data_IF_560870453612
#
_entry.id   IF_560870453612
#
_cell.length_a   1.000
_cell.length_b   1.000
_cell.length_c   1.000
_cell.angle_alpha   90.00
_cell.angle_beta   90.00
_cell.angle_gamma   90.00
#
_symmetry.space_group_name_H-M   'P 1'
#
loop_
_entity.id
_entity.type
_entity.pdbx_description
1 polymer ?
#
# COMPACT_ATOMS: atom_id res chain seq x y z
N UNK A 1 -7.37 -15.05 30.36
CA UNK A 1 -7.08 -14.10 31.15
C UNK A 1 -6.78 -14.49 32.73
N UNK A 2 -7.26 -15.25 33.29
CA UNK A 2 -7.00 -14.91 34.67
C UNK A 2 -6.19 -16.32 35.23
N UNK A 3 -6.20 -17.41 34.08
CA UNK A 3 -4.92 -18.42 34.07
C UNK A 3 -3.56 -17.85 33.84
N UNK A 4 -3.47 -17.28 32.83
CA UNK A 4 -2.63 -16.75 32.21
C UNK A 4 -2.03 -15.21 33.07
N UNK A 5 -2.84 -14.44 33.84
CA UNK A 5 -2.53 -13.67 34.65
C UNK A 5 -1.87 -14.17 36.45
N UNK A 6 -2.55 -15.22 36.87
CA UNK A 6 -1.98 -16.47 37.99
C UNK A 6 -0.59 -16.81 37.08
N UNK A 7 -0.19 -17.35 35.93
CA UNK A 7 1.22 -17.60 35.42
C UNK A 7 2.07 -16.52 35.65
N UNK A 8 2.00 -15.86 35.43
CA UNK A 8 2.55 -14.63 35.19
C UNK A 8 3.14 -13.76 36.94
N UNK A 9 2.27 -14.18 37.70
CA UNK A 9 2.31 -14.03 39.05
C UNK A 9 3.03 -14.90 39.88
N UNK A 10 2.71 -16.08 39.56
CA UNK A 10 3.74 -17.25 39.93
C UNK A 10 5.10 -17.38 39.21
N UNK A 11 5.11 -16.62 37.89
CA UNK A 11 6.65 -16.25 37.53
C UNK A 11 7.43 -15.37 37.84
N UNK A 12 6.57 -14.61 38.68
CA UNK A 12 7.28 -13.09 39.27
C UNK A 12 7.82 -12.29 37.88
N UNK A 13 6.78 -12.43 36.70
CA UNK A 13 7.05 -11.58 35.24
C UNK A 13 5.66 -10.57 35.71
N UNK A 14 6.42 -9.31 34.53
CA UNK A 14 5.37 -8.47 34.60
C UNK A 14 3.68 -8.88 34.08
N UNK A 15 2.91 -8.55 34.99
CA UNK A 15 1.65 -9.12 35.04
C UNK A 15 0.83 -7.98 33.77
N UNK A 16 0.76 -7.08 33.53
CA UNK A 16 0.42 -6.40 32.32
C UNK A 16 0.83 -6.94 31.08
N UNK A 17 1.99 -7.98 30.67
CA UNK A 17 1.96 -9.10 29.77
C UNK A 17 0.32 -9.46 29.45
N UNK A 18 -0.59 -9.89 29.99
CA UNK A 18 -1.64 -10.55 30.34
C UNK A 18 -2.36 -9.47 29.33
N UNK A 19 -2.35 -8.15 29.38
CA UNK A 19 -3.21 -7.53 28.27
C UNK A 19 -3.17 -7.40 27.03
N UNK A 20 -1.37 -8.04 26.87
CA UNK A 20 -0.81 -7.90 25.08
C UNK A 20 -1.66 -8.67 24.58
N UNK A 21 -2.46 -9.94 24.75
CA UNK A 21 -2.94 -11.29 24.71
C UNK A 21 -4.05 -10.98 23.37
N UNK A 22 -4.65 -9.70 24.14
CA UNK A 22 -6.00 -8.67 23.67
C UNK A 22 -5.74 -8.36 21.95
N UNK A 23 -4.10 -7.92 21.75
CA UNK A 23 -3.59 -7.29 20.69
C UNK A 23 -3.69 -8.33 19.60
N UNK A 24 -4.49 -8.55 18.69
CA UNK A 24 -4.17 -9.13 17.49
C UNK A 24 -2.79 -9.55 16.87
N UNK A 25 -2.16 -10.55 16.52
CA UNK A 25 -1.15 -11.11 15.90
C UNK A 25 0.26 -10.55 17.50
N UNK A 26 0.11 -9.72 17.66
CA UNK A 26 0.79 -9.36 19.25
C UNK A 26 0.57 -10.58 20.17
N UNK A 27 -0.60 -10.73 20.80
CA UNK A 27 -1.33 -11.86 21.18
C UNK A 27 -0.55 -13.46 21.11
N UNK A 28 -0.38 -13.58 20.05
CA UNK A 28 0.36 -14.74 19.17
C UNK A 28 1.96 -15.12 19.56
N UNK A 29 2.56 -13.81 20.04
CA UNK A 29 3.84 -14.32 20.32
C UNK A 29 3.74 -14.02 22.13
N UNK A 30 2.86 -13.14 22.57
CA UNK A 30 3.28 -12.83 23.83
C UNK A 30 2.04 -14.33 24.61
N UNK A 31 1.17 -14.84 24.50
CA UNK A 31 0.74 -16.05 24.83
C UNK A 31 1.71 -17.47 25.28
N UNK A 32 2.69 -17.60 23.73
CA UNK A 32 3.53 -18.44 24.22
C UNK A 32 4.95 -18.46 25.04
N UNK A 33 4.80 -16.95 25.38
CA UNK A 33 6.17 -16.00 25.62
C UNK A 33 5.53 -16.55 27.36
N UNK A 34 4.16 -16.40 27.58
CA UNK A 34 3.65 -16.48 29.41
C UNK A 34 4.32 -18.07 29.51
N UNK A 35 3.65 -19.00 28.32
CA UNK A 35 3.51 -20.04 28.20
C UNK A 35 4.78 -20.77 28.54
N UNK A 36 5.97 -20.46 27.91
CA UNK A 36 6.92 -20.94 28.12
C UNK A 36 7.96 -20.58 29.34
N UNK A 37 7.38 -19.11 30.09
CA UNK A 37 8.28 -18.73 31.47
C UNK A 37 7.23 -19.16 32.62
N UNK A 38 6.00 -20.00 32.65
CA UNK A 38 5.41 -20.47 33.12
C UNK A 38 6.11 -21.97 33.42
N UNK A 39 6.31 -22.88 31.86
CA UNK A 39 6.92 -24.22 32.28
C UNK A 39 8.31 -23.87 33.00
N UNK A 40 9.10 -22.90 32.83
CA UNK A 40 10.39 -22.54 33.53
C UNK A 40 10.44 -23.11 34.59
N UNK A 41 9.03 -22.60 35.89
CA UNK A 41 8.75 -23.10 37.40
C UNK A 41 8.67 -24.61 37.63
N UNK A 42 9.04 -25.57 36.69
CA UNK A 42 8.76 -26.99 36.56
C UNK A 42 10.21 -27.55 36.31
N UNK A 43 10.77 -26.42 36.12
CA UNK A 43 12.39 -27.32 35.77
C UNK A 43 12.18 -27.95 34.46
N UNK A 44 11.63 -27.53 33.22
CA UNK A 44 10.96 -27.25 32.01
C UNK A 44 12.49 -26.33 31.03
N UNK A 45 13.11 -26.58 31.05
CA UNK A 45 14.90 -26.05 30.39
C UNK A 45 14.50 -25.95 28.86
N UNK A 46 14.08 -27.29 28.67
CA UNK A 46 15.00 -28.03 27.14
C UNK A 46 14.22 -26.78 25.77
N UNK A 47 14.51 -26.67 24.90
CA UNK A 47 14.00 -26.53 23.51
C UNK A 47 12.21 -26.89 23.24
N UNK A 48 13.18 -28.59 22.94
CA UNK A 48 11.45 -29.22 22.84
C UNK A 48 10.17 -28.79 23.82
N UNK A 49 10.15 -28.76 24.82
CA UNK A 49 9.57 -28.72 26.27
C UNK A 49 8.90 -27.17 25.81
N UNK A 50 9.56 -25.89 25.54
CA UNK A 50 9.70 -24.71 25.20
C UNK A 50 8.42 -24.81 24.09
N UNK A 51 8.64 -25.42 22.96
CA UNK A 51 7.98 -25.77 21.85
C UNK A 51 6.86 -26.55 22.11
N UNK A 52 6.70 -27.37 22.97
CA UNK A 52 5.75 -27.78 23.37
C UNK A 52 4.51 -27.16 24.09
N UNK A 53 5.07 -25.75 25.37
CA UNK A 53 3.99 -25.64 25.89
C UNK A 53 4.13 -23.87 24.95
N UNK A 54 5.12 -23.37 23.60
CA UNK A 54 3.92 -22.37 22.83
C UNK A 54 3.23 -23.35 21.94
N UNK A 55 2.72 -24.53 21.54
CA UNK A 55 2.08 -25.13 20.34
C UNK A 55 1.06 -25.80 20.78
N UNK A 56 1.45 -26.67 21.78
CA UNK A 56 0.60 -27.58 22.51
C UNK A 56 0.24 -27.69 23.65
N UNK A 57 0.18 -26.41 24.17
CA UNK A 57 -0.06 -25.83 25.58
C UNK A 57 -1.39 -26.53 26.15
N UNK A 58 -2.76 -26.78 25.35
CA UNK A 58 -3.55 -27.60 26.13
C UNK A 58 -3.72 -29.10 26.25
N UNK A 59 -2.42 -29.70 25.85
CA UNK A 59 -2.37 -31.22 26.21
C UNK A 59 -1.16 -30.99 27.16
N UNK A 60 0.00 -30.01 26.98
CA UNK A 60 1.34 -30.09 27.47
C UNK A 60 1.21 -29.56 28.51
N UNK A 61 0.02 -28.80 29.53
CA UNK A 61 -0.06 -28.55 30.63
C UNK A 61 -0.95 -29.23 31.68
N UNK A 62 -1.88 -30.44 31.34
CA UNK A 62 -2.44 -31.56 31.74
C UNK A 62 -1.56 -32.51 32.10
N UNK A 63 -0.22 -32.81 30.72
CA UNK A 63 0.77 -33.68 31.29
C UNK A 63 1.85 -32.91 32.26
N UNK A 64 1.82 -31.89 32.37
CA UNK A 64 2.97 -31.21 33.32
C UNK A 64 1.87 -31.43 34.72
N UNK A 65 0.34 -31.23 35.20
CA UNK A 65 -0.25 -31.58 36.23
C UNK A 65 -0.24 -32.66 36.98
N UNK A 66 -0.53 -33.78 36.04
CA UNK A 66 -0.60 -35.34 36.55
C UNK A 66 0.56 -35.84 36.13
N UNK A 67 1.72 -35.65 36.29
CA UNK A 67 2.80 -36.30 36.10
C UNK A 67 3.76 -36.23 37.26
N UNK A 68 3.65 -37.47 38.06
CA UNK A 68 4.39 -37.78 39.40
C UNK A 68 5.65 -37.26 39.59
N UNK A 69 6.59 -37.21 38.07
CA UNK A 69 7.93 -36.89 38.17
C UNK A 69 8.02 -35.21 37.88
N UNK A 70 7.10 -34.78 37.77
CA UNK A 70 7.58 -33.21 37.76
C UNK A 70 7.27 -32.16 38.68
N UNK A 71 8.09 -31.44 39.23
CA UNK A 71 7.99 -30.69 40.61
C UNK A 71 7.80 -28.92 40.31
N UNK A 72 7.17 -28.64 41.23
CA UNK A 72 7.16 -26.71 40.88
C UNK A 72 8.98 -26.25 41.62
N UNK A 73 9.66 -25.61 41.13
CA UNK A 73 11.02 -25.21 41.31
C UNK A 73 10.67 -24.00 41.98
N UNK A 74 9.58 -23.20 41.67
CA UNK A 74 9.22 -21.90 41.22
C UNK A 74 10.69 -20.96 40.80
N UNK A 75 10.32 -19.47 40.93
CA UNK A 75 10.95 -18.57 40.04
C UNK A 75 12.30 -18.34 40.69
N UNK A 76 12.70 -18.72 41.88
CA UNK A 76 14.27 -18.78 42.00
C UNK A 76 15.11 -20.08 41.62
N UNK A 77 14.40 -21.24 41.53
CA UNK A 77 14.73 -22.72 41.07
C UNK A 77 15.11 -22.24 39.82
N UNK A 78 14.14 -21.36 39.12
CA UNK A 78 14.05 -21.40 37.79
C UNK A 78 15.32 -20.22 37.14
N UNK A 79 16.08 -19.64 37.72
CA UNK A 79 17.12 -18.11 37.71
C UNK A 79 18.17 -18.95 37.56
N UNK A 80 18.29 -19.96 38.80
CA UNK A 80 19.30 -20.66 38.96
C UNK A 80 20.06 -21.59 37.51
N UNK A 81 19.30 -21.42 37.37
CA UNK A 81 18.59 -22.23 35.08
C UNK A 81 20.09 -21.50 34.39
N UNK A 82 21.39 -21.74 34.22
CA UNK A 82 22.34 -21.98 33.01
C UNK A 82 22.11 -21.97 31.93
N UNK A 83 21.77 -21.51 31.22
CA UNK A 83 21.72 -21.67 29.59
C UNK A 83 22.81 -22.09 28.73
N UNK A 84 22.91 -23.14 27.62
CA UNK A 84 23.91 -23.35 27.26
C UNK A 84 24.11 -22.05 25.82
N UNK A 85 25.37 -21.72 25.66
CA UNK A 85 25.86 -20.69 25.06
C UNK A 85 25.02 -20.73 23.82
N UNK A 86 24.85 -21.70 22.37
CA UNK A 86 23.84 -21.92 21.57
C UNK A 86 22.64 -21.95 21.94
N UNK A 87 21.73 -22.03 22.82
CA UNK A 87 20.62 -21.49 23.02
C UNK A 87 20.05 -20.40 23.37
N UNK A 88 21.04 -19.56 24.00
CA UNK A 88 21.33 -17.99 24.19
C UNK A 88 21.28 -16.92 22.54
N UNK A 89 21.40 -17.72 21.66
CA UNK A 89 21.78 -17.48 20.63
C UNK A 89 20.38 -17.30 19.40
N UNK A 90 19.93 -18.66 19.88
CA UNK A 90 18.79 -19.20 19.15
C UNK A 90 17.43 -18.32 19.86
N UNK A 91 17.73 -17.83 21.51
CA UNK A 91 16.57 -17.43 22.06
C UNK A 91 16.58 -15.51 21.38
N UNK A 92 17.91 -15.47 21.39
CA UNK A 92 17.99 -14.34 20.84
C UNK A 92 17.66 -13.79 19.06
N UNK A 93 18.04 -15.06 18.42
CA UNK A 93 17.46 -14.96 16.82
C UNK A 93 15.73 -14.99 16.86
N UNK A 94 15.05 -15.78 17.53
CA UNK A 94 13.71 -15.59 17.89
C UNK A 94 13.18 -14.36 18.34
N UNK A 95 13.82 -14.31 19.45
CA UNK A 95 13.07 -12.29 19.59
C UNK A 95 13.20 -11.72 18.91
N UNK A 96 14.64 -10.70 18.26
CA UNK A 96 14.84 -10.59 17.00
C UNK A 96 13.81 -10.60 15.65
N UNK A 97 13.63 -11.52 15.57
CA UNK A 97 12.56 -11.58 14.51
C UNK A 97 11.10 -11.44 15.13
N UNK A 98 10.80 -11.54 16.35
CA UNK A 98 9.79 -11.18 16.76
C UNK A 98 9.32 -9.95 17.28
N UNK A 99 10.33 -9.32 17.76
CA UNK A 99 10.39 -7.88 17.25
C UNK A 99 10.54 -7.33 16.36
N UNK A 100 11.48 -7.40 15.20
CA UNK A 100 11.56 -7.18 13.98
C UNK A 100 10.09 -7.37 13.09
N UNK A 101 8.62 -8.08 13.28
CA UNK A 101 7.60 -8.89 12.40
C UNK A 101 6.72 -7.66 13.55
N UNK A 102 6.67 -7.65 14.66
CA UNK A 102 5.98 -6.11 15.66
C UNK A 102 6.42 -5.04 14.99
N UNK A 103 7.29 -4.91 14.95
CA UNK A 103 7.84 -2.88 14.15
C UNK A 103 7.88 -3.15 12.97
N UNK A 104 7.95 -3.81 11.85
CA UNK A 104 6.94 -4.30 10.27
C UNK A 104 6.04 -3.93 10.14
N UNK A 105 5.12 -5.13 11.59
CA UNK A 105 3.18 -4.86 10.94
C UNK A 105 3.14 -3.18 11.47
N UNK A 106 3.13 -3.00 12.68
CA UNK A 106 2.69 -2.00 13.59
C UNK A 106 3.34 -0.32 13.54
N UNK A 107 4.69 -0.10 13.23
CA UNK A 107 5.02 0.86 13.37
C UNK A 107 5.76 1.84 12.06
N UNK A 108 6.92 0.71 11.30
CA UNK A 108 7.34 1.37 10.16
C UNK A 108 7.89 0.13 9.04
N UNK A 109 7.70 0.10 8.00
CA UNK A 109 7.95 -1.05 7.07
C UNK A 109 9.15 -0.20 6.24
N UNK A 110 10.14 -0.80 5.77
CA UNK A 110 11.02 -0.45 4.80
C UNK A 110 10.59 -0.99 2.98
N UNK A 111 10.86 -0.16 2.45
CA UNK A 111 10.55 -0.31 0.84
C UNK A 111 11.36 0.47 0.17
N UNK A 112 11.71 -0.13 -1.28
CA UNK A 112 12.20 0.14 -2.05
C UNK A 112 11.51 0.43 -3.62
N UNK A 113 11.87 1.77 -3.86
CA UNK A 113 11.35 1.81 -4.94
C UNK A 113 11.70 1.39 -6.41
N UNK A 114 10.63 0.90 -7.37
CA UNK A 114 11.05 0.43 -8.43
C UNK A 114 10.96 0.89 -9.69
N UNK A 115 10.30 2.20 -9.58
CA UNK A 115 9.17 2.48 -11.17
C UNK A 115 9.63 4.40 -11.02
N UNK A 116 9.63 4.98 -11.83
CA UNK A 116 9.73 6.36 -11.79
C UNK A 116 8.36 6.86 -11.94
N UNK A 117 7.38 6.66 -11.35
CA UNK A 117 6.11 6.97 -11.53
C UNK A 117 6.01 8.01 -10.37
N UNK A 118 6.84 8.51 -9.50
CA UNK A 118 7.44 9.56 -8.68
C UNK A 118 8.26 9.78 -8.77
N UNK A 119 8.85 10.02 -9.89
CA UNK A 119 10.36 10.64 -10.33
C UNK A 119 10.41 12.33 -9.49
N UNK A 120 11.77 12.71 -9.71
CA UNK A 120 12.28 13.66 -9.04
C UNK A 120 11.74 14.04 -7.50
N UNK A 121 10.86 13.70 -6.88
CA UNK A 121 10.56 13.18 -5.52
C UNK A 121 11.50 12.09 -5.07
N UNK A 122 10.71 11.13 -5.64
CA UNK A 122 11.32 9.82 -5.46
C UNK A 122 12.22 9.06 -6.37
N UNK A 123 13.01 8.53 -6.47
CA UNK A 123 14.47 8.06 -7.33
C UNK A 123 13.94 6.16 -7.53
N UNK A 124 14.31 5.88 -8.45
CA UNK A 124 14.61 4.26 -8.56
C UNK A 124 16.05 4.16 -7.60
N UNK A 125 15.36 2.95 -6.75
CA UNK A 125 16.54 2.51 -5.85
C UNK A 125 16.27 3.52 -4.70
N UNK A 126 15.17 4.02 -4.64
CA UNK A 126 15.48 4.94 -3.11
C UNK A 126 15.14 3.63 -1.89
N UNK A 127 15.36 3.46 -0.93
CA UNK A 127 15.01 2.82 0.39
C UNK A 127 14.35 3.78 1.14
N UNK A 128 12.95 3.50 1.30
CA UNK A 128 12.12 4.41 2.63
C UNK A 128 12.10 3.70 3.36
N UNK A 129 11.80 4.26 4.73
CA UNK A 129 10.76 4.25 5.68
C UNK A 129 9.39 4.77 5.40
N UNK A 130 8.15 3.58 6.05
CA UNK A 130 7.11 4.24 5.52
C UNK A 130 6.29 3.92 6.94
N UNK A 131 6.52 4.95 7.67
CA UNK A 131 5.36 4.97 8.90
C UNK A 131 3.56 4.62 8.99
N UNK A 132 3.61 3.53 9.66
CA UNK A 132 2.40 3.00 9.44
C UNK A 132 1.59 3.63 10.70
N UNK A 133 2.34 4.41 11.60
CA UNK A 133 1.71 5.18 13.13
C UNK A 133 1.30 6.40 12.17
N UNK A 134 1.48 7.09 11.50
CA UNK A 134 0.92 7.96 10.69
C UNK A 134 -0.48 8.47 10.63
N UNK A 135 -1.41 6.86 10.23
CA UNK A 135 -2.50 7.06 9.92
C UNK A 135 -3.13 5.96 10.84
N UNK A 136 -2.42 5.55 11.91
CA UNK A 136 -2.71 4.46 12.75
C UNK A 136 -2.53 2.41 12.08
N UNK A 137 -1.91 2.00 12.96
CA UNK A 137 -1.40 0.53 12.43
C UNK A 137 -2.68 -0.24 12.50
N UNK A 138 -2.58 -0.86 10.56
CA UNK A 138 -3.79 -1.76 10.46
C UNK A 138 -3.56 -2.92 11.03
N UNK A 139 -4.58 -3.76 11.36
CA UNK A 139 -4.42 -4.92 11.86
C UNK A 139 -4.32 -5.77 10.72
N UNK A 140 -3.15 -7.21 10.60
CA UNK A 140 -3.39 -7.52 8.93
C UNK A 140 -4.42 -8.20 8.79
N UNK A 141 -4.94 -8.44 7.58
CA UNK A 141 -5.99 -9.18 7.42
C UNK A 141 -5.60 -10.55 7.45
N UNK A 142 -4.39 -11.10 6.87
CA UNK A 142 -4.12 -12.16 6.84
C UNK A 142 -3.16 -12.37 7.46
N UNK A 143 -2.99 -12.93 8.52
CA UNK A 143 -2.47 -13.20 9.82
C UNK A 143 -1.23 -14.21 10.10
N UNK A 144 -1.74 -15.34 9.32
CA UNK A 144 -1.25 -16.30 8.93
C UNK A 144 -0.58 -16.40 8.21
N UNK A 145 0.89 -15.87 8.10
CA UNK A 145 1.47 -15.25 6.96
C UNK A 145 3.36 -15.79 7.88
N UNK A 146 4.29 -16.22 6.50
CA UNK A 146 5.58 -16.08 6.86
C UNK A 146 5.97 -15.08 7.22
N UNK A 147 7.02 -14.17 8.43
CA UNK A 147 7.59 -13.31 8.29
C UNK A 147 8.95 -12.64 7.39
N UNK A 148 8.93 -11.76 7.05
CA UNK A 148 9.44 -11.04 5.75
C UNK A 148 9.39 -11.74 4.51
N UNK A 149 8.45 -12.81 3.97
CA UNK A 149 7.92 -12.80 3.08
C UNK A 149 6.70 -12.54 2.34
N UNK A 150 6.31 -11.92 0.99
CA UNK A 150 5.44 -11.10 0.68
C UNK A 150 4.15 -12.22 0.54
N UNK A 151 4.32 -12.75 -0.85
CA UNK A 151 3.07 -13.52 -1.40
C UNK A 151 4.02 -14.77 -1.17
N UNK A 152 4.67 -15.34 -2.43
CA UNK A 152 5.15 -16.90 -2.52
C UNK A 152 7.12 -16.60 -2.03
N UNK A 153 6.97 -18.47 -1.44
CA UNK A 153 8.20 -19.04 -0.77
C UNK A 153 9.30 -18.67 -2.18
N UNK A 154 10.43 -18.13 -1.41
CA UNK A 154 12.00 -17.55 -2.69
C UNK A 154 12.05 -19.57 -3.18
N UNK A 155 11.77 -19.38 -4.17
CA UNK A 155 12.10 -20.70 -5.05
C UNK A 155 11.22 -22.20 -5.35
N UNK A 156 9.57 -21.26 -4.87
CA UNK A 156 8.71 -22.19 -4.70
C UNK A 156 7.33 -21.48 -5.29
N UNK A 157 6.62 -22.26 -5.49
CA UNK A 157 5.05 -21.96 -6.15
C UNK A 157 4.32 -21.40 -4.85
N UNK A 158 4.81 -22.34 -3.75
CA UNK A 158 3.78 -22.03 -2.15
C UNK A 158 3.97 -20.52 -1.61
N UNK A 159 2.45 -20.30 -1.47
CA UNK A 159 2.11 -19.24 -0.92
C UNK A 159 2.96 -19.10 0.47
N UNK A 160 3.18 -18.00 0.85
CA UNK A 160 4.31 -17.52 2.13
C UNK A 160 2.52 -17.57 3.19
N UNK A 161 1.52 -17.26 3.27
CA UNK A 161 0.46 -17.27 3.81
C UNK A 161 -1.10 -18.11 3.35
N UNK A 162 -1.14 -18.32 4.39
CA UNK A 162 -2.92 -19.35 4.63
C UNK A 162 -4.09 -18.14 4.77
N UNK A 163 -5.18 -18.18 4.06
CA UNK A 163 -6.26 -17.93 4.11
C UNK A 163 -7.38 -18.26 5.02
N UNK A 164 -6.26 -19.41 6.26
CA UNK A 164 -7.18 -19.71 7.03
C UNK A 164 -8.67 -19.03 8.14
N UNK A 165 -7.39 -18.34 8.52
CA UNK A 165 -8.21 -16.87 9.26
C UNK A 165 -7.76 -15.84 8.65
N UNK A 166 -9.07 -15.16 8.41
CA UNK A 166 -8.74 -13.76 7.76
C UNK A 166 -9.73 -12.75 9.22
N UNK A 167 -9.17 -11.74 9.25
CA UNK A 167 -9.37 -10.61 10.05
C UNK A 167 -10.08 -9.46 9.08
N UNK A 168 -11.33 -8.70 9.74
CA UNK A 168 -12.00 -7.57 8.78
C UNK A 168 -11.08 -6.80 8.78
N UNK A 169 -10.81 -5.66 8.26
CA UNK A 169 -10.47 -4.31 8.65
C UNK A 169 -10.77 -3.54 9.62
N UNK A 170 -9.49 -3.71 10.60
CA UNK A 170 -9.18 -3.03 11.54
C UNK A 170 -8.03 -1.79 11.61
N UNK A 171 -8.23 -0.83 12.50
CA UNK A 171 -7.48 -0.02 12.70
C UNK A 171 -7.04 1.10 13.38
N UNK A 172 -6.30 0.97 14.05
CA UNK A 172 -6.15 1.39 15.94
C UNK A 172 -5.52 2.88 15.68
N UNK A 173 -6.15 3.87 16.31
CA UNK A 173 -6.10 5.23 16.30
C UNK A 173 -6.09 6.04 14.98
N UNK A 174 -7.29 5.55 14.04
CA UNK A 174 -7.39 6.10 12.66
C UNK A 174 -7.06 7.46 12.67
N UNK A 175 -6.68 8.04 11.82
CA UNK A 175 -6.10 9.44 11.34
C UNK A 175 -6.27 9.48 10.11
N UNK A 176 -7.11 10.56 9.47
CA UNK A 176 -6.92 10.37 7.89
C UNK A 176 -5.84 10.67 7.04
N UNK A 177 -6.01 10.34 5.95
CA UNK A 177 -4.83 10.91 4.80
C UNK A 177 -5.24 12.20 4.79
N UNK A 178 -4.07 12.77 4.76
CA UNK A 178 -4.26 14.45 3.97
C UNK A 178 -3.87 14.58 2.64
N UNK A 179 -4.42 15.64 1.62
CA UNK A 179 -3.88 15.81 0.71
C UNK A 179 -2.21 16.11 0.92
N UNK A 180 -1.66 15.84 -0.50
CA UNK A 180 -0.46 16.19 -0.86
C UNK A 180 0.65 14.94 0.42
N UNK A 181 -0.04 14.07 0.93
CA UNK A 181 0.85 12.87 1.53
C UNK A 181 1.09 12.07 0.51
N UNK A 182 2.45 11.78 0.77
CA UNK A 182 3.06 10.41 -0.08
C UNK A 182 2.46 9.18 0.30
N UNK A 183 1.61 8.40 -0.05
CA UNK A 183 1.01 6.78 0.65
C UNK A 183 1.37 6.16 -0.16
N UNK A 184 1.54 4.96 0.89
CA UNK A 184 1.92 3.12 0.44
C UNK A 184 0.62 2.57 0.35
N UNK A 185 0.02 2.07 -0.55
CA UNK A 185 -1.26 1.24 -0.41
C UNK A 185 -1.09 0.03 -0.84
N UNK A 186 -1.62 -0.67 -0.61
CA UNK A 186 -2.27 -2.00 -1.58
C UNK A 186 -3.38 -1.75 -2.75
N UNK A 187 -2.43 -2.11 -3.80
CA UNK A 187 -2.94 -2.10 -5.15
C UNK A 187 -4.76 -2.29 -5.10
N UNK A 188 -5.28 -1.24 -5.82
CA UNK A 188 -6.97 -1.77 -5.64
C UNK A 188 -7.73 -2.91 -6.43
N UNK A 189 -6.80 -2.89 -7.88
CA UNK A 189 -7.19 -3.85 -8.52
C UNK A 189 -6.36 -5.18 -8.41
N UNK A 190 -5.46 -4.89 -7.16
CA UNK A 190 -4.61 -6.15 -6.90
C UNK A 190 -5.25 -7.56 -6.48
N UNK A 191 -6.64 -7.74 -6.18
CA UNK A 191 -7.16 -8.45 -5.63
C UNK A 191 -7.11 -9.94 -6.31
N UNK A 192 -7.49 -9.58 -7.90
CA UNK A 192 -7.08 -10.84 -8.67
C UNK A 192 -6.11 -10.51 -9.85
N UNK A 193 -4.97 -11.41 -9.59
CA UNK A 193 -3.26 -11.23 -10.95
C UNK A 193 -3.52 -12.35 -11.87
N UNK A 194 -2.90 -11.78 -12.86
CA UNK A 194 -2.57 -13.24 -14.03
C UNK A 194 -1.16 -13.45 -13.19
N UNK A 195 -0.87 -14.56 -12.81
CA UNK A 195 0.17 -15.45 -11.79
C UNK A 195 1.49 -15.41 -12.92
N UNK A 196 1.98 -14.78 -13.44
CA UNK A 196 2.99 -14.88 -14.90
C UNK A 196 3.60 -13.94 -14.99
N UNK A 197 4.80 -14.15 -15.08
CA UNK A 197 5.88 -12.96 -15.18
C UNK A 197 5.38 -12.22 -16.36
N UNK A 198 5.87 -10.67 -16.35
CA UNK A 198 5.34 -9.65 -17.03
C UNK A 198 3.84 -8.80 -16.96
N UNK A 199 3.54 -9.83 -15.99
CA UNK A 199 1.69 -9.43 -15.50
C UNK A 199 1.81 -9.18 -14.40
N UNK A 200 0.53 -9.87 -13.29
CA UNK A 200 0.67 -9.04 -12.09
C UNK A 200 0.63 -7.52 -11.88
N UNK A 201 1.00 -6.84 -11.03
CA UNK A 201 0.45 -5.40 -11.32
C UNK A 201 1.43 -4.54 -12.39
N UNK A 202 2.17 -5.45 -13.18
CA UNK A 202 2.80 -4.53 -14.60
C UNK A 202 1.60 -4.31 -15.23
N UNK A 203 1.08 -5.36 -15.49
CA UNK A 203 -0.18 -5.46 -16.50
C UNK A 203 -1.33 -6.51 -15.70
N UNK A 204 -2.09 -5.56 -15.03
CA UNK A 204 -2.96 -5.92 -14.31
C UNK A 204 -4.31 -6.75 -15.32
N UNK A 205 -4.99 -7.60 -14.07
CA UNK A 205 -5.86 -8.78 -15.00
C UNK A 205 -7.31 -8.30 -15.40
N UNK A 206 -7.54 -6.66 -14.70
CA UNK A 206 -8.61 -5.55 -14.66
C UNK A 206 -8.47 -5.05 -16.31
N UNK A 207 -7.11 -4.21 -16.26
CA UNK A 207 -6.83 -3.80 -17.98
C UNK A 207 -6.81 -5.27 -18.91
N UNK A 208 -6.63 -6.17 -18.60
CA UNK A 208 -6.18 -7.50 -19.37
C UNK A 208 -7.35 -7.88 -19.90
N UNK A 209 -8.19 -7.99 -19.52
CA UNK A 209 -9.92 -8.32 -19.62
C UNK A 209 -10.46 -7.07 -20.44
N UNK A 210 -9.96 -5.91 -20.00
CA UNK A 210 -10.90 -4.70 -20.96
C UNK A 210 -9.88 -5.03 -22.36
N UNK A 211 -8.74 -5.11 -22.34
CA UNK A 211 -8.31 -5.20 -23.98
C UNK A 211 -8.92 -6.28 -24.72
N UNK A 212 -8.79 -7.73 -24.07
CA UNK A 212 -9.30 -8.70 -24.75
C UNK A 212 -10.23 -9.21 -25.08
N UNK A 213 -11.41 -8.09 -24.36
CA UNK A 213 -12.52 -7.81 -24.65
C UNK A 213 -12.76 -6.48 -25.34
N UNK A 214 -12.20 -5.98 -26.05
CA UNK A 214 -12.37 -4.88 -26.41
C UNK A 214 -13.38 -3.44 -25.72
N UNK A 215 -12.97 -3.62 -24.81
CA UNK A 215 -14.20 -2.95 -23.67
C UNK A 215 -15.26 -3.84 -22.74
N UNK A 216 -15.45 -4.86 -23.60
CA UNK A 216 -16.02 -5.53 -22.85
C UNK A 216 -15.67 -6.71 -21.52
N UNK A 217 -15.56 -6.24 -20.31
CA UNK A 217 -15.07 -6.67 -19.36
C UNK A 217 -15.55 -8.32 -19.45
N UNK A 218 -16.83 -8.89 -19.61
CA UNK A 218 -17.23 -10.03 -19.42
C UNK A 218 -16.57 -11.37 -20.87
N UNK A 219 -16.59 -10.47 -21.85
CA UNK A 219 -16.59 -10.70 -23.06
C UNK A 219 -14.36 -11.41 -22.85
N UNK A 220 -14.03 -10.76 -22.11
CA UNK A 220 -12.22 -10.68 -22.15
C UNK A 220 -12.35 -11.62 -20.40
N UNK A 221 -13.30 -11.61 -19.90
CA UNK A 221 -13.35 -12.81 -18.17
C UNK A 221 -12.93 -14.01 -18.68
N UNK A 222 -14.15 -14.26 -20.39
CA UNK A 222 -14.62 -15.24 -20.78
C UNK A 222 -12.95 -16.16 -21.34
N UNK A 223 -12.51 -15.41 -21.80
CA UNK A 223 -11.11 -15.01 -23.09
C UNK A 223 -10.38 -16.00 -22.17
N UNK A 224 -9.77 -15.19 -20.67
CA UNK A 224 -9.16 -15.50 -19.26
C UNK A 224 -9.12 -16.75 -18.90
N UNK A 225 -10.58 -17.03 -18.97
CA UNK A 225 -10.79 -18.51 -18.52
C UNK A 225 -10.99 -19.54 -18.87
N UNK A 226 -11.15 -19.47 -20.12
CA UNK A 226 -10.88 -20.29 -21.10
C UNK A 226 -9.59 -20.45 -21.80
N UNK A 227 -8.43 -19.78 -20.95
CA UNK A 227 -7.20 -19.99 -21.17
C UNK A 227 -6.30 -19.78 -20.10
N UNK A 228 -7.00 -20.86 -19.19
CA UNK A 228 -5.82 -21.00 -17.82
C UNK A 228 -4.49 -20.99 -17.86
N UNK A 229 -3.63 -22.00 -19.12
CA UNK A 229 -2.59 -22.29 -18.81
C UNK A 229 -1.55 -20.67 -19.55
N UNK A 230 -2.58 -20.05 -20.10
CA UNK A 230 -1.98 -18.56 -20.67
C UNK A 230 -2.10 -18.03 -19.29
N UNK A 231 -3.32 -17.68 -18.52
CA UNK A 231 -3.21 -16.72 -17.77
C UNK A 231 -3.81 -17.16 -16.38
N UNK A 232 -2.67 -18.16 -15.94
CA UNK A 232 -3.04 -18.64 -14.40
C UNK A 232 -3.48 -17.59 -13.48
N UNK A 233 -4.72 -17.46 -12.58
CA UNK A 233 -5.25 -16.89 -12.05
C UNK A 233 -4.84 -16.85 -10.45
N UNK A 234 -4.14 -15.77 -9.79
CA UNK A 234 -4.11 -16.24 -8.47
C UNK A 234 -5.43 -14.53 -7.66
N UNK A 235 -5.88 -15.41 -6.82
CA UNK A 235 -6.97 -14.43 -6.01
C UNK A 235 -5.80 -14.12 -4.42
N UNK A 236 -5.89 -12.53 -4.70
CA UNK A 236 -5.26 -12.04 -3.22
C UNK A 236 -5.93 -11.24 -2.49
N UNK A 237 -5.17 -11.85 -0.82
CA UNK A 237 -6.32 -10.94 0.31
C UNK A 237 -5.55 -9.66 0.00
N UNK A 238 -6.14 -8.32 0.68
CA UNK A 238 -6.12 -7.10 0.24
C UNK A 238 -4.64 -6.86 0.98
N UNK A 239 -4.32 -7.28 2.43
CA UNK A 239 -3.20 -7.45 2.33
C UNK A 239 -1.62 -7.96 1.88
N UNK A 240 -2.51 -8.59 0.83
CA UNK A 240 -1.09 -9.51 -0.26
C UNK A 240 -0.89 -9.04 -1.40
N UNK A 241 -2.09 -7.92 -1.70
CA UNK A 241 -1.88 -7.46 -2.69
C UNK A 241 -0.24 -6.50 -3.10
N UNK A 242 -0.23 -5.89 -4.21
CA UNK A 242 0.88 -5.42 -4.25
C UNK A 242 1.13 -4.62 -3.63
N UNK A 243 2.15 -3.49 -3.32
CA UNK A 243 2.22 -2.05 -2.80
C UNK A 243 2.38 -1.07 -3.75
N UNK A 244 1.76 0.15 -3.75
CA UNK A 244 1.48 1.03 -4.63
C UNK A 244 2.11 2.53 -3.88
N UNK A 245 2.90 3.20 -4.23
CA UNK A 245 3.13 4.55 -4.12
C UNK A 245 2.64 5.62 -4.41
N UNK A 246 2.24 6.52 -4.29
CA UNK A 246 1.49 7.73 -5.04
C UNK A 246 0.79 9.41 -3.84
N UNK A 247 1.01 10.48 -4.58
CA UNK A 247 0.52 11.35 -3.59
C UNK A 247 -1.05 11.20 -4.02
N UNK A 248 -1.79 11.15 -2.42
CA UNK A 248 -2.49 11.66 -2.34
C UNK A 248 -3.53 13.11 -2.63
N UNK A 249 -4.39 13.10 -3.98
CA UNK A 249 -4.36 14.78 -4.66
C UNK A 249 -5.69 15.04 -4.05
N UNK A 250 -6.72 13.93 -3.45
CA UNK A 250 -8.48 14.02 -3.28
C UNK A 250 -8.58 12.68 -2.01
N UNK A 251 -9.08 12.98 -0.91
CA UNK A 251 -9.19 13.18 -0.06
C UNK A 251 -11.59 12.98 0.11
N UNK A 252 -11.65 12.20 0.71
CA UNK A 252 -13.08 11.44 1.22
C UNK A 252 -13.71 13.16 1.18
N UNK A 253 -15.45 13.15 0.62
CA UNK A 253 -15.71 14.62 0.24
C UNK A 253 -15.41 15.32 -0.52
N UNK A 254 -13.94 15.36 -1.40
CA UNK A 254 -13.81 16.49 -2.61
C UNK A 254 -14.51 16.17 -3.99
N UNK A 255 -14.41 17.22 -3.92
CA UNK A 255 -15.05 17.26 -5.86
C UNK A 255 -13.71 17.46 -6.51
N UNK A 256 -13.20 16.70 -7.51
CA UNK A 256 -11.98 16.87 -8.06
C UNK A 256 -12.23 16.69 -9.33
N UNK A 257 -11.15 17.46 -10.03
CA UNK A 257 -11.18 17.74 -11.53
C UNK A 257 -9.94 17.94 -12.33
N UNK A 258 -9.36 17.11 -13.14
CA UNK A 258 -7.90 16.98 -14.04
C UNK A 258 -8.40 18.42 -15.12
N UNK A 259 -7.34 19.11 -15.31
CA UNK A 259 -7.99 19.62 -16.87
C UNK A 259 -5.99 20.09 -17.25
N UNK A 260 -5.78 19.46 -18.19
CA UNK A 260 -4.34 19.60 -18.50
C UNK A 260 -3.32 19.21 -17.73
N UNK A 261 -3.75 18.17 -16.89
CA UNK A 261 -2.77 17.30 -15.68
C UNK A 261 -2.38 18.14 -14.30
N UNK A 262 -3.43 19.45 -14.45
CA UNK A 262 -3.41 20.29 -13.04
C UNK A 262 -4.85 19.61 -12.06
N UNK A 263 -4.50 19.52 -10.73
CA UNK A 263 -6.13 19.24 -10.25
C UNK A 263 -6.60 20.20 -9.57
N UNK A 264 -7.53 20.26 -9.47
CA UNK A 264 -8.56 20.99 -8.65
C UNK A 264 -9.68 20.38 -8.01
N UNK A 265 -9.55 20.98 -6.73
CA UNK A 265 -10.52 20.73 -5.58
C UNK A 265 -11.62 21.49 -5.47
N UNK A 266 -12.81 21.63 -5.25
CA UNK A 266 -13.88 21.93 -5.51
C UNK A 266 -14.34 23.16 -6.27
N UNK A 267 -13.40 22.78 -7.28
CA UNK A 267 -13.22 24.25 -8.56
C UNK A 267 -12.28 25.58 -7.84
N UNK A 268 -11.24 24.83 -7.43
CA UNK A 268 -10.11 25.64 -6.90
C UNK A 268 -8.69 24.68 -7.50
N UNK A 269 -7.86 25.55 -8.41
CA UNK A 269 -6.52 25.01 -8.36
C UNK A 269 -5.94 24.83 -7.13
N UNK A 270 -5.47 23.04 -7.09
CA UNK A 270 -4.29 22.84 -6.06
C UNK A 270 -2.84 23.66 -6.49
N UNK A 271 -2.16 23.86 -5.91
CA UNK A 271 -0.53 23.75 -6.15
C UNK A 271 -0.04 22.49 -5.95
N UNK A 272 0.61 22.83 -7.32
CA UNK A 272 1.59 21.87 -8.15
C UNK A 272 2.79 21.70 -6.98
N UNK A 273 2.58 19.97 -6.41
CA UNK A 273 4.10 19.83 -5.58
C UNK A 273 4.89 20.56 -6.75
N UNK A 274 6.23 21.18 -5.51
CA UNK A 274 7.29 21.33 -6.07
C UNK A 274 8.43 20.39 -7.26
N UNK A 275 7.81 18.96 -6.69
CA UNK A 275 9.47 18.06 -7.44
C UNK A 275 7.98 17.01 -8.74
N UNK A 276 7.00 17.85 -8.46
CA UNK A 276 5.78 17.39 -9.53
C UNK A 276 6.34 17.34 -11.00
N UNK A 277 6.60 16.57 -12.01
CA UNK A 277 6.78 16.58 -13.26
C UNK A 277 5.73 16.60 -14.06
N UNK A 278 5.76 17.92 -15.40
CA UNK A 278 5.04 17.42 -15.82
C UNK A 278 6.00 18.80 -17.33
N UNK A 279 5.06 18.31 -18.54
CA UNK A 279 5.72 18.43 -19.84
C UNK A 279 5.15 19.91 -20.08
N UNK A 280 6.16 20.96 -20.88
CA UNK A 280 6.52 22.26 -20.81
C UNK A 280 6.84 22.66 -22.45
N UNK A 281 6.08 23.20 -23.13
CA UNK A 281 6.62 24.09 -24.71
C UNK A 281 7.35 25.41 -23.54
N UNK A 282 8.65 25.09 -24.02
CA UNK A 282 9.10 26.48 -23.69
C UNK A 282 9.74 27.38 -24.55
N UNK A 283 9.74 28.54 -24.52
CA UNK A 283 10.57 29.79 -25.80
C UNK A 283 11.48 29.77 -24.62
N UNK A 284 12.89 29.75 -25.04
CA UNK A 284 13.66 30.02 -24.36
C UNK A 284 13.84 31.94 -24.48
N UNK A 285 14.50 32.49 -23.52
CA UNK A 285 14.79 34.20 -23.87
C UNK A 285 16.08 34.24 -24.21
N UNK A 286 17.29 33.13 -24.14
CA UNK A 286 18.68 33.12 -24.16
C UNK A 286 18.53 32.38 -25.95
N UNK A 287 19.74 32.53 -26.30
CA UNK A 287 20.61 32.24 -27.64
C UNK A 287 20.06 30.72 -27.81
N UNK A 288 21.01 29.80 -26.68
CA UNK A 288 21.30 29.05 -26.17
C UNK A 288 21.05 28.08 -24.77
N UNK A 289 20.29 27.40 -24.63
CA UNK A 289 20.88 26.44 -23.18
C UNK A 289 21.80 25.80 -23.55
N UNK A 290 22.73 25.65 -22.12
CA UNK A 290 23.75 24.85 -21.72
C UNK A 290 23.15 23.45 -21.24
N UNK A 291 23.34 22.39 -21.63
CA UNK A 291 23.15 21.12 -21.27
C UNK A 291 23.55 21.03 -19.71
N UNK A 292 24.69 21.04 -19.40
CA UNK A 292 25.28 20.85 -18.75
C UNK A 292 24.38 22.03 -17.07
N UNK A 293 24.79 23.03 -17.75
CA UNK A 293 23.89 23.76 -16.53
C UNK A 293 22.40 23.52 -16.15
N UNK A 294 22.07 23.14 -17.15
CA UNK A 294 20.80 23.08 -17.53
C UNK A 294 20.26 21.20 -16.30
N UNK A 295 21.49 20.82 -16.23
CA UNK A 295 21.34 19.19 -15.76
C UNK A 295 21.41 19.68 -13.96
N UNK A 296 22.62 20.49 -13.67
CA UNK A 296 23.04 20.42 -12.57
C UNK A 296 22.37 21.56 -11.70
N UNK A 297 22.17 22.95 -12.18
CA UNK A 297 21.24 24.00 -11.57
C UNK A 297 19.85 23.54 -11.44
N UNK A 298 18.95 22.88 -12.48
CA UNK A 298 17.83 22.92 -12.79
C UNK A 298 16.97 21.22 -12.94
N UNK A 299 18.07 20.90 -12.77
CA UNK A 299 17.94 19.14 -12.63
C UNK A 299 16.70 18.42 -13.89
N UNK A 300 17.48 19.15 -15.00
CA UNK A 300 16.47 18.99 -16.10
C UNK A 300 17.09 18.04 -17.20
N UNK A 301 16.59 16.88 -17.70
CA UNK A 301 17.51 16.07 -18.22
C UNK A 301 16.99 16.10 -19.89
N UNK A 302 18.17 16.93 -20.32
CA UNK A 302 18.47 17.31 -21.91
C UNK A 302 18.40 16.56 -22.70
N UNK A 303 18.45 15.36 -22.40
CA UNK A 303 18.77 13.94 -23.49
C UNK A 303 16.87 13.74 -23.80
N UNK A 304 15.89 14.37 -22.73
CA UNK A 304 14.49 14.13 -23.12
C UNK A 304 14.02 15.62 -23.65
N UNK A 305 14.87 16.75 -23.62
CA UNK A 305 14.41 17.88 -24.64
C UNK A 305 14.37 17.56 -25.68
N UNK A 306 12.77 17.81 -26.21
CA UNK A 306 12.76 18.16 -28.19
C UNK A 306 12.30 19.16 -28.46
N UNK A 307 12.46 19.57 -29.74
CA UNK A 307 12.37 20.73 -30.16
C UNK A 307 10.76 20.80 -30.58
N UNK A 308 10.31 21.99 -30.52
CA UNK A 308 8.62 22.01 -30.19
C UNK A 308 8.58 23.00 -31.83
N UNK A 309 9.27 23.55 -32.40
CA UNK A 309 9.34 24.48 -33.64
C UNK A 309 8.51 25.80 -33.18
N UNK A 310 9.46 26.76 -34.71
CA UNK A 310 9.43 28.05 -34.14
C UNK A 310 10.24 28.30 -32.76
N UNK A 311 11.75 27.77 -32.44
CA UNK A 311 12.43 27.91 -31.49
C UNK A 311 12.04 27.84 -29.81
N UNK A 312 11.13 26.63 -30.07
CA UNK A 312 10.96 26.23 -28.47
C UNK A 312 11.03 24.84 -28.49
N UNK A 313 10.88 24.80 -27.05
CA UNK A 313 11.54 23.24 -26.75
C UNK A 313 10.15 22.47 -25.66
N UNK A 314 9.96 21.42 -26.54
CA UNK A 314 9.33 20.11 -25.23
C UNK A 314 10.26 20.15 -23.99
N UNK A 315 9.92 20.60 -22.91
CA UNK A 315 10.97 19.85 -21.61
C UNK A 315 9.60 19.55 -20.65
N UNK A 316 10.61 18.47 -19.99
CA UNK A 316 10.20 17.71 -18.41
C UNK A 316 10.22 18.54 -17.33
N UNK A 317 9.43 19.43 -16.91
CA UNK A 317 10.13 20.60 -15.68
C UNK A 317 9.46 19.73 -14.58
N UNK A 318 10.05 20.25 -13.59
CA UNK A 318 9.50 20.25 -12.21
C UNK A 318 8.90 21.70 -12.04
N UNK A 319 7.97 21.88 -10.74
CA UNK A 319 7.33 23.01 -10.84
C UNK A 319 8.29 23.86 -10.45
N UNK A 320 9.54 23.50 -9.16
CA UNK A 320 10.75 24.06 -8.90
C UNK A 320 11.62 24.75 -10.14
N UNK A 321 12.03 23.88 -11.02
CA UNK A 321 12.37 24.19 -12.06
C UNK A 321 11.77 25.17 -12.83
N UNK A 322 10.72 25.12 -13.22
CA UNK A 322 10.26 26.08 -14.07
C UNK A 322 10.31 27.42 -13.48
N UNK A 323 10.03 27.34 -11.88
CA UNK A 323 10.00 28.46 -11.06
C UNK A 323 11.43 29.45 -11.14
N UNK A 324 12.35 28.66 -10.96
CA UNK A 324 13.89 28.91 -10.92
C UNK A 324 14.34 29.22 -12.14
N UNK A 325 13.77 28.69 -13.41
CA UNK A 325 14.10 29.46 -14.82
C UNK A 325 13.60 30.91 -14.71
N UNK A 326 12.38 30.95 -14.60
CA UNK A 326 11.28 32.28 -14.83
C UNK A 326 12.04 33.17 -13.95
N UNK A 327 12.68 32.99 -12.78
CA UNK A 327 13.27 33.78 -12.04
C UNK A 327 14.42 34.42 -12.65
N UNK A 328 15.21 33.12 -13.22
CA UNK A 328 16.34 33.81 -13.79
C UNK A 328 16.45 34.23 -15.18
N UNK A 329 15.15 34.68 -15.57
CA UNK A 329 15.60 35.14 -17.52
C UNK A 329 15.49 34.14 -18.69
N UNK A 330 15.82 32.37 -18.19
CA UNK A 330 15.81 31.49 -18.80
C UNK A 330 14.44 31.72 -19.98
N UNK A 331 13.67 31.83 -19.26
CA UNK A 331 12.37 31.42 -20.10
C UNK A 331 11.49 33.26 -21.04
N UNK A 332 11.39 32.89 -22.16
CA UNK A 332 10.62 34.02 -22.50
C UNK A 332 8.98 33.83 -22.35
N UNK A 333 8.44 32.63 -22.93
CA UNK A 333 6.85 32.23 -22.67
C UNK A 333 7.17 30.47 -22.64
N UNK A 334 6.49 29.94 -21.40
CA UNK A 334 6.07 28.47 -21.13
C UNK A 334 4.55 28.14 -21.02
N UNK A 335 4.33 26.95 -21.99
CA UNK A 335 2.66 26.57 -21.81
C UNK A 335 3.21 25.46 -21.30
N UNK A 336 1.90 24.41 -20.97
CA UNK A 336 1.49 23.14 -20.54
C UNK A 336 2.08 22.69 -22.20
N UNK A 337 2.45 21.59 -22.24
CA UNK A 337 2.12 20.77 -23.54
C UNK A 337 1.08 19.93 -23.30
N UNK A 338 0.30 20.06 -24.12
CA UNK A 338 -0.75 19.12 -24.61
C UNK A 338 -0.26 17.61 -24.76
N UNK A 339 -0.64 16.61 -24.08
CA UNK A 339 0.05 15.03 -23.58
C UNK A 339 -0.87 14.60 -25.07
N UNK A 340 -0.45 12.86 -24.93
CA UNK A 340 -1.52 12.25 -25.60
C UNK A 340 -2.54 11.91 -24.96
N UNK A 341 -3.89 12.17 -25.09
CA UNK A 341 -5.16 12.17 -24.21
C UNK A 341 -5.56 10.56 -24.56
N UNK A 342 -4.70 10.05 -23.64
CA UNK A 342 -5.60 8.64 -23.84
C UNK A 342 -6.72 8.59 -23.05
N UNK A 343 -7.72 7.88 -23.91
CA UNK A 343 -9.20 8.20 -23.31
C UNK A 343 -9.42 6.36 -22.81
N UNK A 344 -8.72 5.70 -22.61
CA UNK A 344 -8.88 4.78 -22.09
C UNK A 344 -8.27 4.42 -20.52
N UNK A 345 -9.25 5.20 -20.08
CA UNK A 345 -9.21 6.08 -18.16
C UNK A 345 -10.28 5.47 -17.81
N UNK A 346 -10.28 5.59 -16.26
CA UNK A 346 -11.79 5.36 -15.28
C UNK A 346 -12.86 6.30 -15.90
N UNK A 347 -13.80 5.60 -15.86
CA UNK A 347 -14.44 4.32 -15.02
C UNK A 347 -14.65 3.93 -16.79
N UNK A 348 -13.75 3.74 -17.69
CA UNK A 348 -13.94 2.79 -18.93
C UNK A 348 -15.36 2.59 -19.75
N UNK A 349 -16.14 3.58 -19.69
CA UNK A 349 -17.16 3.95 -20.22
C UNK A 349 -17.67 4.89 -21.52
N UNK A 350 -18.30 5.14 -21.89
CA UNK A 350 -18.98 5.63 -22.67
C UNK A 350 -19.78 7.27 -22.68
N UNK A 351 -20.40 7.29 -21.15
CA UNK A 351 -20.61 8.28 -20.65
C UNK A 351 -19.87 9.38 -20.25
N UNK A 352 -18.82 9.20 -19.96
CA UNK A 352 -17.58 10.18 -19.61
C UNK A 352 -16.92 10.18 -20.40
N UNK A 353 -16.85 11.63 -21.09
CA UNK A 353 -15.32 11.64 -21.92
C UNK A 353 -14.39 12.12 -21.48
N UNK A 354 -14.35 11.37 -20.27
CA UNK A 354 -12.66 11.42 -19.62
C UNK A 354 -11.46 11.28 -20.59
N UNK A 355 -10.27 11.71 -20.10
CA UNK A 355 -8.84 11.28 -20.82
C UNK A 355 -7.70 11.81 -19.40
N UNK A 356 -6.80 10.96 -19.40
CA UNK A 356 -5.36 11.20 -18.91
C UNK A 356 -5.42 12.49 -18.61
N UNK A 357 -5.75 13.42 -19.22
CA UNK A 357 -5.12 15.05 -19.49
C UNK A 357 -6.24 15.67 -18.39
N UNK A 358 -7.84 14.84 -19.46
CA UNK A 358 -9.03 15.72 -18.58
C UNK A 358 -10.02 15.12 -17.82
N UNK A 359 -10.41 14.99 -16.65
CA UNK A 359 -10.90 14.47 -15.81
C UNK A 359 -11.87 15.15 -14.63
N UNK A 360 -13.30 14.50 -14.90
CA UNK A 360 -13.84 14.85 -13.72
C UNK A 360 -14.92 15.66 -14.60
N UNK A 361 -15.88 16.36 -13.67
CA UNK A 361 -16.05 16.97 -12.13
C UNK A 361 -16.07 15.30 -11.36
N UNK A 362 -15.62 14.59 -10.56
CA UNK A 362 -15.37 13.46 -9.58
C UNK A 362 -15.66 13.89 -7.91
N UNK A 363 -16.77 13.01 -7.76
CA UNK A 363 -16.87 13.00 -6.27
C UNK A 363 -16.50 11.84 -5.84
N UNK A 364 -15.12 12.07 -4.35
CA UNK A 364 -14.47 11.28 -4.16
C UNK A 364 -15.22 10.33 -2.81
N UNK A 365 -15.50 9.37 -2.67
CA UNK A 365 -16.95 8.43 -1.60
C UNK A 365 -16.15 8.81 -0.24
N UNK A 366 -17.28 9.41 0.76
CA UNK A 366 -17.07 9.61 1.90
C UNK A 366 -18.33 8.61 2.69
N UNK A 367 -17.51 8.09 3.90
CA UNK A 367 -17.98 7.55 4.96
C UNK A 367 -19.29 8.01 5.35
N UNK A 368 -20.47 7.11 5.13
CA UNK A 368 -21.71 8.12 6.24
C UNK A 368 -22.12 8.72 4.62
N UNK A 369 -21.70 9.24 3.88
CA UNK A 369 -22.51 10.04 2.63
C UNK A 369 -23.36 8.94 1.50
N UNK A 370 -24.08 9.57 0.89
CA UNK A 370 -24.90 8.91 0.19
C UNK A 370 -24.59 9.87 -1.55
N UNK A 371 -24.84 8.84 -2.26
CA UNK A 371 -25.30 9.30 -3.67
C UNK A 371 -26.31 8.90 -4.59
N UNK A 372 -27.04 9.29 -4.90
CA UNK A 372 -28.01 8.94 -6.30
C UNK A 372 -27.65 7.85 -7.55
N UNK A 373 -28.73 6.69 -7.64
CA UNK A 373 -28.19 6.08 -8.42
C UNK A 373 -28.51 6.73 -9.73
N UNK A 374 -27.95 6.84 -11.07
CA UNK A 374 -28.14 6.27 -12.28
C UNK A 374 -27.18 6.55 -12.91
N UNK A 375 -27.28 6.52 -14.58
CA UNK A 375 -26.61 5.18 -15.08
C UNK A 375 -25.00 6.01 -15.06
N UNK A 376 -24.59 7.33 -15.08
CA UNK A 376 -23.25 8.00 -14.76
C UNK A 376 -22.63 7.56 -13.24
N UNK A 377 -23.51 7.54 -12.46
CA UNK A 377 -22.94 7.12 -10.74
C UNK A 377 -22.40 5.75 -10.58
N UNK A 378 -23.62 4.65 -11.26
CA UNK A 378 -23.53 3.42 -11.42
C UNK A 378 -22.07 3.40 -12.34
N UNK A 379 -21.71 3.93 -13.42
CA UNK A 379 -20.81 3.31 -14.10
C UNK A 379 -19.01 3.66 -13.16
N UNK A 380 -19.49 4.84 -12.47
CA UNK A 380 -17.98 5.28 -11.36
C UNK A 380 -17.92 4.76 -9.79
N UNK A 381 -19.11 4.71 -9.35
CA UNK A 381 -18.99 3.76 -8.12
C UNK A 381 -19.09 2.42 -8.09
N UNK A 382 -19.49 1.99 -9.03
CA UNK A 382 -20.02 0.02 -9.15
C UNK A 382 -18.90 -0.44 -8.54
N UNK A 383 -17.74 -0.66 -8.94
CA UNK A 383 -16.65 -1.13 -8.19
C UNK A 383 -16.38 -0.82 -6.55
N UNK A 384 -16.69 0.27 -6.34
CA UNK A 384 -16.35 1.22 -4.75
C UNK A 384 -17.32 0.19 -3.92
N UNK A 385 -18.39 -0.05 -4.77
CA UNK A 385 -19.95 -0.65 -3.76
C UNK A 385 -19.81 -2.36 -3.70
N UNK A 386 -19.17 -2.55 -5.13
CA UNK A 386 -19.69 -4.25 -5.01
C UNK A 386 -17.96 -5.07 -4.42
N UNK A 387 -16.87 -4.33 -4.97
CA UNK A 387 -15.74 -4.98 -4.79
C UNK A 387 -15.23 -4.28 -3.32
N UNK A 388 -15.53 -3.16 -3.01
CA UNK A 388 -14.34 -2.92 -1.70
C UNK A 388 -15.39 -2.76 -0.76
N UNK A 389 -16.94 -2.80 -0.60
CA UNK A 389 -17.47 -2.54 0.42
C UNK A 389 -18.59 -3.91 0.43
N UNK A 390 -18.40 -5.05 -1.03
CA UNK A 390 -18.33 -6.38 -0.49
C UNK A 390 -20.14 -6.53 -1.08
N UNK A 391 -20.75 -6.09 -1.94
CA UNK A 391 -21.89 -6.01 -2.19
C UNK A 391 -22.11 -6.71 -3.19
N UNK A 392 -23.19 -7.84 -3.78
CA UNK A 392 -24.25 -7.74 -4.88
C UNK A 392 -24.55 -6.31 -5.61
N UNK A 393 -24.08 -5.78 -6.50
CA UNK A 393 -24.36 -4.65 -6.81
C UNK A 393 -24.11 -5.07 -8.54
N UNK A 394 -25.62 -4.40 -8.92
CA UNK A 394 -25.95 -4.69 -10.64
C UNK A 394 -26.73 -4.15 -11.30
N UNK A 395 -27.50 -3.35 -12.38
CA UNK A 395 -27.78 -3.26 -12.98
C UNK A 395 -29.14 -4.15 -13.99
N UNK A 396 -30.29 -4.27 -13.59
CA UNK A 396 -31.38 -5.32 -14.50
C UNK A 396 -32.56 -4.50 -14.60
N UNK A 397 -32.75 -4.45 -16.32
CA UNK A 397 -33.84 -3.87 -16.48
C UNK A 397 -33.85 -2.29 -16.04
N UNK A 398 -33.00 -1.74 -16.50
CA UNK A 398 -32.44 -0.39 -16.18
C UNK A 398 -33.15 -0.04 -14.39
N UNK A 399 -33.11 -0.91 -13.56
CA UNK A 399 -33.14 -0.91 -11.80
C UNK A 399 -31.88 -0.84 -11.38
N UNK A 400 -31.63 -0.77 -10.40
CA UNK A 400 -30.18 -0.79 -9.50
C UNK A 400 -30.50 -2.05 -8.72
N UNK A 401 -29.68 -2.90 -8.97
CA UNK A 401 -30.60 -3.92 -7.43
C UNK A 401 -28.88 -4.21 -6.66
N UNK A 402 -29.00 -3.97 -5.24
CA UNK A 402 -28.26 -3.91 -4.17
C UNK A 402 -28.73 -5.32 -3.09
N UNK A 403 -28.08 -6.76 -3.31
CA UNK A 403 -28.15 -7.47 -2.39
C UNK A 403 -29.67 -8.20 -2.85
N UNK A 404 -29.89 -8.02 -3.95
CA UNK A 404 -30.86 -8.66 -4.26
C UNK A 404 -32.33 -7.30 -3.90
N UNK A 405 -32.30 -6.55 -3.78
CA UNK A 405 -33.27 -5.55 -3.19
C UNK A 405 -32.89 -4.08 -4.33
N UNK A 406 -34.29 -3.63 -4.87
CA UNK A 406 -33.91 -2.37 -5.64
C UNK A 406 -33.89 -0.74 -4.99
N UNK A 407 -32.63 -0.19 -5.25
CA UNK A 407 -32.33 1.04 -4.54
C UNK A 407 -32.04 1.93 -5.83
N UNK A 408 -32.50 2.92 -5.05
CA UNK A 408 -32.14 4.36 -5.83
C UNK A 408 -30.82 5.20 -5.42
N UNK A 409 -30.48 5.00 -3.95
CA UNK A 409 -29.04 5.50 -4.02
C UNK A 409 -28.18 4.51 -2.61
N UNK A 410 -27.15 4.93 -2.83
CA UNK A 410 -26.54 4.29 -1.83
C UNK A 410 -25.66 5.04 -0.64
N UNK A 411 -25.34 4.45 0.22
CA UNK A 411 -24.43 5.06 0.97
C UNK A 411 -23.23 4.20 1.45
N UNK A 412 -21.92 5.23 1.34
CA UNK A 412 -20.49 4.67 1.63
C UNK A 412 -20.40 3.85 2.95
N UNK A 413 -20.02 2.82 2.85
CA UNK A 413 -19.23 2.62 4.40
C UNK A 413 -17.82 2.67 4.27
N UNK A 414 -16.82 3.26 3.71
CA UNK A 414 -15.46 3.86 3.67
C UNK A 414 -15.69 4.91 3.81
N UNK A 415 -14.43 5.86 4.07
CA UNK A 415 -13.83 6.71 3.34
C UNK A 415 -12.47 6.07 1.74
N UNK A 416 -12.71 6.90 0.85
CA UNK A 416 -12.17 6.76 -0.16
C UNK A 416 -11.26 7.70 -0.68
N UNK A 417 -10.00 7.84 -1.72
CA UNK A 417 -9.39 8.67 -1.79
C UNK A 417 -8.63 8.26 -3.85
N UNK A 418 -8.43 9.80 -3.74
CA UNK A 418 -7.64 10.15 -5.26
C UNK A 418 -6.11 10.14 -5.26
N UNK A 419 -5.35 9.02 -5.70
CA UNK A 419 -4.10 8.85 -5.85
C UNK A 419 -3.72 9.57 -7.09
N UNK A 420 -2.54 9.75 -7.14
CA UNK A 420 -1.83 10.60 -8.65
C UNK A 420 -0.08 10.49 -8.45
N UNK A 421 1.03 10.38 -9.36
CA UNK A 421 2.32 9.71 -9.39
C UNK A 421 2.23 11.28 -9.70
N UNK A 422 3.71 11.87 -9.37
CA UNK A 422 4.21 13.41 -9.41
C UNK A 422 5.42 13.00 -10.69
N UNK A 423 5.23 11.98 -10.61
CA UNK A 423 5.61 11.96 -12.71
C UNK A 423 4.58 11.75 -13.41
N UNK A 424 3.41 13.04 -13.61
CA UNK A 424 2.18 12.95 -14.08
C UNK A 424 1.88 11.87 -15.41
N UNK A 425 2.45 12.12 -16.77
CA UNK A 425 2.46 11.26 -17.83
C UNK A 425 3.09 9.57 -17.66
N UNK A 426 4.20 9.63 -16.74
CA UNK A 426 5.01 8.21 -16.69
C UNK A 426 4.29 7.80 -14.99
N UNK A 427 3.17 7.74 -15.11
CA UNK A 427 2.64 6.99 -14.06
C UNK A 427 1.26 6.63 -14.03
N UNK A 428 1.43 5.50 -13.87
CA UNK A 428 -0.35 4.20 -13.50
C UNK A 428 -0.61 4.89 -12.68
N UNK A 429 -2.08 5.76 -12.15
CA UNK A 429 -2.51 5.80 -10.62
C UNK A 429 -3.87 5.93 -10.70
N UNK A 430 -5.04 7.00 -10.06
CA UNK A 430 -6.25 6.89 -10.13
C UNK A 430 -7.17 7.41 -11.20
N UNK A 431 -6.61 7.64 -12.01
CA UNK A 431 -7.19 8.32 -14.14
C UNK A 431 -7.06 6.70 -14.27
N UNK A 432 -6.79 5.57 -14.05
CA UNK A 432 -7.22 4.38 -14.40
C UNK A 432 -7.39 3.38 -13.85
N UNK A 433 -7.18 3.43 -12.30
CA UNK A 433 -8.11 2.11 -11.56
C UNK A 433 -9.01 2.49 -10.46
N UNK A 434 -9.29 4.14 -10.44
CA UNK A 434 -10.22 4.93 -9.86
C UNK A 434 -9.79 4.62 -8.47
N UNK A 435 -10.92 4.92 -7.84
CA UNK A 435 -10.60 5.13 -6.27
C UNK A 435 -9.65 4.05 -5.36
N UNK A 436 -9.31 4.57 -4.66
CA UNK A 436 -8.34 3.81 -3.49
C UNK A 436 -9.09 4.08 -1.80
N UNK A 437 -9.77 2.78 -1.42
CA UNK A 437 -10.86 2.59 -0.48
C UNK A 437 -9.59 2.86 0.99
N UNK A 438 -9.94 3.22 2.20
CA UNK A 438 -9.41 3.66 3.13
C UNK A 438 -8.48 2.31 3.90
N UNK A 439 -9.05 1.09 3.93
CA UNK A 439 -8.63 -0.08 4.36
C UNK A 439 -7.26 -0.54 3.57
N UNK A 440 -6.84 -0.03 2.27
CA UNK A 440 -5.99 -0.75 1.48
C UNK A 440 -4.81 0.53 1.60
N UNK A 441 -5.03 1.73 2.53
CA UNK A 441 -3.87 2.64 3.16
C UNK A 441 -2.67 1.42 3.77
N UNK A 442 -1.56 1.63 3.88
CA UNK A 442 -0.73 0.93 4.20
C UNK A 442 0.23 1.91 5.34
N UNK A 443 0.81 2.94 4.98
CA UNK A 443 1.14 4.29 5.70
C UNK A 443 1.92 5.27 4.80
N UNK A 444 2.63 6.44 5.20
CA UNK A 444 2.71 7.07 5.15
C UNK A 444 4.47 7.11 4.72
N UNK A 445 4.76 7.42 3.15
CA UNK A 445 6.29 7.49 3.51
C UNK A 445 6.58 8.66 3.96
N UNK A 446 7.80 8.44 5.20
CA UNK A 446 8.54 9.48 5.57
C UNK A 446 9.72 9.77 5.61
N UNK A 447 11.11 9.28 4.85
CA UNK A 447 12.55 9.29 5.37
C UNK A 447 12.35 8.37 4.00
N UNK A 448 13.59 8.33 3.32
CA UNK A 448 14.40 8.15 2.62
C UNK A 448 15.76 7.32 3.32
N UNK A 449 16.11 6.46 3.92
CA UNK A 449 17.16 6.06 4.73
C UNK A 449 18.33 5.52 3.81
N UNK A 450 18.47 5.25 2.67
CA UNK A 450 19.10 5.04 1.28
C UNK A 450 18.87 5.42 0.13
N UNK A 451 19.72 5.47 -0.95
CA UNK A 451 19.36 5.22 -1.98
C UNK A 451 20.59 5.40 -2.91
N UNK A 452 20.87 4.45 -4.27
CA UNK A 452 21.80 3.60 -4.57
C UNK A 452 21.46 4.23 -6.40
N UNK A 453 22.40 4.44 -7.06
CA UNK A 453 22.58 4.55 -8.34
C UNK A 453 24.39 5.02 -9.11
N UNK A 454 24.75 3.36 -9.35
CA UNK A 454 25.98 3.22 -9.86
C UNK A 454 27.31 3.89 -8.69
N UNK A 455 26.40 3.63 -7.45
CA UNK A 455 26.80 4.10 -6.14
C UNK A 455 26.07 5.03 -5.09
N UNK A 456 26.45 5.00 -3.68
CA UNK A 456 25.66 5.61 -2.78
C UNK A 456 25.05 7.70 -3.61
N UNK A 457 23.64 7.82 -3.76
CA UNK A 457 23.59 9.27 -3.69
C UNK A 457 23.58 9.63 -2.20
N UNK A 458 24.48 10.26 -1.73
CA UNK A 458 24.63 10.62 -0.43
C UNK A 458 23.47 11.72 0.07
N UNK A 459 23.55 12.72 -1.02
CA UNK A 459 22.48 13.82 -1.04
C UNK A 459 21.03 13.51 -0.59
N UNK A 460 20.32 12.28 -1.02
CA UNK A 460 19.09 11.53 -0.78
C UNK A 460 19.16 10.75 1.11
N UNK A 461 20.28 10.35 1.82
CA UNK A 461 20.78 10.45 2.46
C UNK A 461 19.63 10.98 3.76
N UNK A 462 18.47 10.16 4.55
CA UNK A 462 17.94 10.41 5.96
C UNK A 462 16.97 12.03 5.51
N UNK A 463 16.87 12.29 3.92
CA UNK A 463 15.71 13.18 3.72
C UNK A 463 14.76 12.62 3.83
N UNK A 464 13.64 13.78 4.04
CA UNK A 464 12.33 13.41 4.41
C UNK A 464 11.54 13.76 3.05
N UNK A 465 10.63 12.43 2.81
CA UNK A 465 9.43 12.83 1.70
C UNK A 465 8.39 13.85 2.07
N UNK A 466 8.72 15.16 1.45
CA UNK A 466 7.19 16.12 1.30
C UNK A 466 6.47 16.21 -0.12
#
# INVERSE_FOLDING_TARGET
FYNTWVMQELAKRPKHWVFWQFIPVVGWFISPGIFIEFVKLFGRFTFWEHTLAALLAPFYFPYLGYSPKIHYIGPEGAKRYKKQGWREWVDAAIFAIVAATLIRTFIFEAYTIPSGSMEKTLLINDFLFVSKFAYGPRIPNTPLSIPFIHNYIPGSSAKSYSTAIQIPYIRWFASPVKRGDVVVFNFPEGDTVVNKEGFQSAHPYYQLIRELGKGNEAEGRAIVLSNPSEYPLAIHPVDKSDNYIKRCVGIAGDWIEVKGNIVYHNGQQESIPPKSVLNYTVVPAVATLDPDVMKEEYDVDFDKVAPAGAGAFSMWLTEEAKQKMQKNGLIKQIFLTPGLEERYVFPYDSIHHWSSYNLGPLWIPEKGKSIQLNDSTYTVYQRAIRVYEGNQFEKLNGKYILNGQEVTSYTFKMNYYWMMGDNREGSQDSRYWGFVPEDRIVGKASVIWFSWENGPRWNRLFRSVK
#
